data_IF_281650952771
#
_entry.id   IF_281650952771
#
_cell.length_a   1.000
_cell.length_b   1.000
_cell.length_c   1.000
_cell.angle_alpha   90.00
_cell.angle_beta   90.00
_cell.angle_gamma   90.00
#
_symmetry.space_group_name_H-M   'P 1'
#
loop_
_entity.id
_entity.type
_entity.pdbx_description
1 polymer ?
#
# COMPACT_ATOMS: atom_id res chain seq x y z
N UNK A 1 1.70 -52.46 20.80
CA UNK A 1 1.41 -53.88 19.46
C UNK A 1 2.99 -53.43 18.04
N UNK A 2 3.42 -54.95 18.66
CA UNK A 2 4.32 -55.35 17.38
C UNK A 2 3.80 -55.72 15.93
N UNK A 3 4.60 -54.89 14.85
CA UNK A 3 4.56 -56.28 13.61
C UNK A 3 5.70 -55.46 12.87
N UNK A 4 6.99 -56.27 12.71
CA UNK A 4 7.09 -57.59 11.66
C UNK A 4 6.70 -57.06 10.30
N UNK A 5 7.75 -57.22 9.19
CA UNK A 5 8.64 -58.22 8.70
C UNK A 5 8.82 -57.80 7.55
N UNK A 6 10.03 -57.78 6.87
CA UNK A 6 10.82 -59.37 6.65
C UNK A 6 12.50 -59.28 5.89
N UNK A 7 13.01 -60.03 6.27
CA UNK A 7 14.13 -60.90 5.32
C UNK A 7 14.68 -60.06 3.99
N UNK A 8 16.29 -60.52 3.82
CA UNK A 8 16.87 -61.53 3.72
C UNK A 8 18.37 -60.58 3.91
N UNK A 9 19.44 -61.96 4.73
CA UNK A 9 20.30 -63.10 4.06
C UNK A 9 21.39 -62.53 3.42
N UNK A 10 23.17 -62.33 3.66
CA UNK A 10 23.58 -63.58 2.74
C UNK A 10 24.98 -63.62 3.78
N UNK A 11 25.18 -64.63 3.93
CA UNK A 11 26.23 -65.25 5.12
C UNK A 11 27.60 -65.62 3.83
N UNK A 12 28.75 -65.15 4.28
CA UNK A 12 29.60 -66.17 3.67
C UNK A 12 31.29 -65.89 5.01
N UNK A 13 31.61 -66.60 5.31
CA UNK A 13 32.74 -66.90 6.52
C UNK A 13 34.26 -66.42 5.59
N UNK A 14 35.01 -66.60 6.47
CA UNK A 14 36.07 -67.36 6.89
C UNK A 14 37.02 -66.59 7.98
N UNK A 15 37.22 -67.47 8.96
CA UNK A 15 38.09 -67.15 10.08
C UNK A 15 39.33 -67.29 10.05
N UNK A 16 40.59 -66.65 10.35
CA UNK A 16 41.78 -67.27 11.20
C UNK A 16 42.30 -66.10 12.06
N UNK A 17 41.94 -66.76 13.61
CA UNK A 17 43.28 -65.95 14.89
C UNK A 17 44.11 -66.13 14.71
N UNK A 18 44.44 -64.97 15.36
CA UNK A 18 45.87 -65.16 16.39
C UNK A 18 45.51 -64.49 16.93
N UNK A 19 45.26 -64.28 18.71
CA UNK A 19 45.39 -63.32 20.02
C UNK A 19 46.69 -63.62 20.21
N UNK A 20 47.63 -62.92 20.61
CA UNK A 20 48.96 -62.78 21.17
C UNK A 20 48.89 -61.51 22.45
N UNK A 21 48.96 -61.64 23.62
CA UNK A 21 49.06 -61.13 24.32
C UNK A 21 50.69 -59.99 24.79
N UNK A 22 50.32 -59.05 24.58
CA UNK A 22 51.30 -58.47 25.78
C UNK A 22 51.12 -57.17 26.04
N UNK A 23 51.16 -56.64 27.28
CA UNK A 23 51.05 -55.54 27.89
C UNK A 23 52.35 -54.60 27.96
N UNK A 24 52.84 -53.60 28.21
CA UNK A 24 53.26 -52.51 28.95
C UNK A 24 53.11 -51.06 28.33
N UNK A 25 52.85 -50.05 28.44
CA UNK A 25 53.18 -48.99 29.02
C UNK A 25 53.19 -47.92 27.79
N UNK A 26 52.92 -47.00 28.60
CA UNK A 26 52.78 -45.08 27.89
C UNK A 26 54.13 -44.68 27.03
N UNK A 27 53.46 -44.54 26.01
CA UNK A 27 54.38 -42.99 25.50
C UNK A 27 53.64 -42.16 24.79
N UNK A 28 53.29 -41.11 25.21
CA UNK A 28 52.64 -40.20 24.18
C UNK A 28 53.22 -39.84 22.93
N UNK A 29 52.89 -39.39 21.80
CA UNK A 29 52.72 -38.94 21.28
C UNK A 29 51.45 -38.56 19.83
N UNK A 30 51.57 -37.34 19.54
CA UNK A 30 50.60 -36.34 18.73
C UNK A 30 50.32 -37.18 17.26
N UNK A 31 49.38 -37.50 16.78
CA UNK A 31 48.94 -37.62 15.94
C UNK A 31 47.56 -37.82 14.85
N UNK A 32 47.03 -36.88 14.62
CA UNK A 32 46.21 -36.32 13.73
C UNK A 32 44.93 -37.57 13.76
N UNK A 33 44.08 -37.23 14.34
CA UNK A 33 42.57 -37.95 13.79
C UNK A 33 42.00 -37.43 12.34
N UNK A 34 42.12 -38.00 10.99
CA UNK A 34 41.72 -38.24 9.67
C UNK A 34 40.64 -37.84 9.54
N UNK A 35 40.36 -36.07 8.91
CA UNK A 35 38.56 -35.79 8.90
C UNK A 35 37.78 -36.67 8.32
N UNK A 36 37.12 -37.43 8.29
CA UNK A 36 36.15 -37.53 7.17
C UNK A 36 34.69 -37.07 7.38
N UNK A 37 34.24 -36.11 6.88
CA UNK A 37 33.02 -35.61 6.60
C UNK A 37 32.73 -33.86 6.04
N UNK A 38 32.40 -34.37 4.73
CA UNK A 38 31.45 -33.38 3.81
C UNK A 38 32.06 -31.80 4.10
N UNK A 39 32.81 -31.28 3.12
CA UNK A 39 32.90 -30.37 2.99
C UNK A 39 31.81 -29.29 2.07
N UNK A 40 30.81 -29.17 2.53
CA UNK A 40 29.47 -28.12 2.68
C UNK A 40 29.72 -27.59 3.75
N UNK A 41 30.87 -26.20 3.19
CA UNK A 41 31.29 -25.33 3.86
C UNK A 41 30.23 -24.96 5.03
N UNK A 42 30.87 -24.96 6.64
CA UNK A 42 30.30 -25.15 7.91
C UNK A 42 29.91 -23.98 8.35
N UNK A 43 28.83 -23.09 7.52
CA UNK A 43 28.23 -21.51 7.70
C UNK A 43 27.99 -21.58 9.05
N UNK A 44 28.60 -20.80 9.94
CA UNK A 44 28.48 -20.38 11.53
C UNK A 44 27.45 -19.76 11.41
N UNK A 45 26.18 -19.93 12.91
CA UNK A 45 25.25 -19.37 13.50
C UNK A 45 25.98 -17.85 14.33
N UNK A 46 25.03 -16.76 13.95
CA UNK A 46 25.31 -15.95 14.84
C UNK A 46 24.34 -15.51 15.85
N UNK A 47 24.73 -15.08 17.16
CA UNK A 47 24.18 -14.86 18.35
C UNK A 47 23.94 -13.24 18.63
N UNK A 48 22.52 -12.51 18.41
CA UNK A 48 22.25 -11.04 18.80
C UNK A 48 21.22 -11.23 19.72
N UNK A 49 21.87 -10.12 20.99
CA UNK A 49 21.09 -10.53 22.30
C UNK A 49 21.01 -11.95 22.85
N UNK A 50 21.42 -12.56 22.72
CA UNK A 50 21.12 -14.57 23.00
C UNK A 50 20.16 -15.06 22.37
N UNK A 51 20.04 -14.81 21.12
CA UNK A 51 18.82 -14.87 19.94
C UNK A 51 20.32 -15.86 19.19
N UNK A 52 19.64 -16.86 18.78
CA UNK A 52 20.17 -17.52 17.18
C UNK A 52 20.08 -17.18 16.03
N UNK A 53 20.89 -16.71 15.23
CA UNK A 53 20.31 -16.87 13.86
C UNK A 53 21.11 -16.96 12.67
N UNK A 54 20.79 -17.87 11.70
CA UNK A 54 21.13 -19.00 10.98
C UNK A 54 21.90 -17.93 9.96
N UNK A 55 22.84 -18.52 9.26
CA UNK A 55 23.87 -17.53 7.78
C UNK A 55 23.14 -16.99 6.87
N UNK A 56 23.40 -16.68 6.28
CA UNK A 56 22.29 -15.24 5.30
C UNK A 56 20.59 -15.32 6.12
N UNK A 57 20.68 -15.29 7.24
CA UNK A 57 19.39 -14.80 8.24
C UNK A 57 19.56 -12.92 8.01
N UNK A 58 18.52 -12.89 8.05
CA UNK A 58 18.01 -11.22 7.86
C UNK A 58 17.38 -10.85 9.06
N UNK A 59 17.38 -10.03 9.86
CA UNK A 59 15.88 -9.47 10.75
C UNK A 59 16.18 -8.27 11.08
N UNK A 60 14.75 -7.29 11.31
CA UNK A 60 15.05 -6.34 12.16
C UNK A 60 15.10 -5.91 13.61
N UNK A 61 15.86 -5.22 13.93
CA UNK A 61 16.15 -4.49 14.95
C UNK A 61 15.13 -4.03 15.52
N UNK A 62 15.17 -2.65 14.73
CA UNK A 62 13.68 -1.64 15.19
C UNK A 62 14.10 -1.07 13.50
N UNK A 63 13.01 -0.23 13.10
CA UNK A 63 12.39 0.44 11.84
C UNK A 63 13.51 0.71 11.35
N UNK A 64 14.72 1.06 12.02
CA UNK A 64 16.06 1.91 11.61
C UNK A 64 17.65 0.89 10.90
N UNK A 65 17.67 -0.18 12.17
CA UNK A 65 18.24 -1.06 11.92
C UNK A 65 18.01 -2.36 11.40
N UNK A 66 18.44 -2.87 10.33
CA UNK A 66 18.43 -4.33 9.94
C UNK A 66 20.00 -4.99 9.96
N UNK A 67 19.70 -6.05 10.25
CA UNK A 67 21.12 -6.85 10.65
C UNK A 67 21.01 -8.36 9.57
N UNK A 68 22.46 -8.78 9.55
CA UNK A 68 22.68 -10.01 8.80
C UNK A 68 23.54 -10.67 9.58
N UNK A 69 23.34 -11.75 9.24
CA UNK A 69 24.40 -13.49 10.18
C UNK A 69 24.88 -13.58 8.75
N UNK A 70 26.36 -13.34 8.67
CA UNK A 70 27.23 -13.94 7.53
C UNK A 70 28.54 -14.76 8.35
N UNK A 71 28.11 -15.93 8.45
CA UNK A 71 29.14 -17.32 8.96
C UNK A 71 29.61 -16.76 10.38
N UNK A 72 28.84 -16.30 10.94
CA UNK A 72 28.91 -16.30 12.54
C UNK A 72 29.22 -14.73 12.82
N UNK A 73 29.33 -13.87 11.80
CA UNK A 73 29.56 -12.51 11.50
C UNK A 73 28.31 -11.49 11.89
N UNK A 74 27.72 -11.03 12.75
CA UNK A 74 26.39 -10.15 12.58
C UNK A 74 27.17 -8.30 11.73
N UNK A 75 26.69 -8.23 10.75
CA UNK A 75 26.55 -7.19 10.05
C UNK A 75 25.41 -6.37 10.34
N UNK A 76 25.69 -4.84 10.61
CA UNK A 76 24.17 -4.58 10.89
C UNK A 76 24.43 -3.04 9.79
N UNK A 77 23.01 -2.86 9.18
CA UNK A 77 23.11 -1.66 8.39
C UNK A 77 21.95 -0.66 9.13
N UNK A 78 22.54 0.99 9.33
CA UNK A 78 21.65 1.58 9.98
C UNK A 78 21.10 2.85 9.50
N UNK A 79 19.82 3.00 8.98
CA UNK A 79 19.38 4.02 7.95
C UNK A 79 19.46 5.04 8.62
N UNK A 80 20.33 6.33 7.98
CA UNK A 80 20.82 7.67 8.30
C UNK A 80 19.53 8.41 7.61
N UNK A 81 18.87 9.33 8.23
CA UNK A 81 17.76 10.08 7.50
C UNK A 81 18.84 11.69 6.98
N UNK A 82 19.22 11.77 5.90
CA UNK A 82 19.22 12.82 4.75
C UNK A 82 18.23 13.87 5.16
N UNK A 83 18.85 15.05 5.92
CA UNK A 83 18.07 16.07 6.13
C UNK A 83 17.35 17.00 4.74
N UNK A 84 17.85 16.72 3.74
CA UNK A 84 17.09 16.84 1.93
C UNK A 84 15.90 16.36 1.95
N UNK A 85 15.71 15.38 2.32
CA UNK A 85 14.54 14.17 2.06
C UNK A 85 13.26 15.03 3.66
N UNK A 86 13.90 15.55 4.01
CA UNK A 86 12.92 15.42 5.38
C UNK A 86 12.51 17.10 5.93
N UNK A 87 12.62 17.74 4.79
CA UNK A 87 12.16 19.37 4.59
C UNK A 87 12.46 20.34 5.90
N UNK A 88 13.42 20.92 5.75
CA UNK A 88 13.62 21.87 6.73
C UNK A 88 12.53 22.94 6.93
N UNK A 89 11.59 23.20 5.81
CA UNK A 89 10.38 23.65 5.52
C UNK A 89 9.21 23.44 5.57
N UNK A 90 8.61 21.80 6.15
CA UNK A 90 7.16 21.28 5.64
C UNK A 90 6.82 21.49 7.58
N UNK A 91 5.66 21.76 7.41
CA UNK A 91 5.03 22.32 9.07
C UNK A 91 4.41 21.67 9.65
N UNK A 92 4.38 20.22 9.17
CA UNK A 92 4.13 19.07 9.77
C UNK A 92 4.71 17.65 9.41
N UNK A 93 6.16 17.03 9.84
CA UNK A 93 6.50 15.69 9.18
C UNK A 93 5.92 14.33 9.97
N UNK A 94 5.42 13.42 9.47
CA UNK A 94 5.03 12.31 9.65
C UNK A 94 6.08 11.41 9.58
N UNK A 95 5.53 10.62 10.31
CA UNK A 95 6.67 9.20 10.11
C UNK A 95 5.79 7.79 9.98
N UNK A 96 6.01 7.43 8.76
CA UNK A 96 5.02 6.21 8.79
C UNK A 96 5.20 4.68 9.79
N UNK A 97 4.29 3.99 9.83
CA UNK A 97 4.48 2.88 10.28
C UNK A 97 5.47 1.88 9.79
N UNK A 98 6.29 1.55 10.43
CA UNK A 98 7.45 0.45 9.93
C UNK A 98 8.99 1.32 9.24
N UNK A 99 8.53 2.37 9.17
CA UNK A 99 9.83 3.56 8.45
C UNK A 99 10.48 4.07 9.72
N UNK A 100 11.65 4.34 9.39
CA UNK A 100 12.83 4.69 10.04
C UNK A 100 12.61 6.29 10.28
N UNK A 101 12.23 6.82 9.29
CA UNK A 101 12.53 8.29 8.86
C UNK A 101 11.31 8.72 8.58
N UNK A 102 11.38 10.50 8.92
CA UNK A 102 10.04 11.15 8.73
C UNK A 102 9.96 11.57 7.03
N UNK A 103 8.80 11.97 6.38
CA UNK A 103 8.08 12.88 5.48
C UNK A 103 7.34 13.96 5.95
N UNK A 104 7.79 14.73 4.70
CA UNK A 104 6.66 15.75 4.68
C UNK A 104 5.64 15.39 3.41
N UNK A 105 4.57 14.98 4.39
CA UNK A 105 3.18 14.88 3.48
C UNK A 105 3.22 15.84 2.57
N UNK A 106 2.53 15.68 1.23
CA UNK A 106 2.21 16.90 -0.15
C UNK A 106 1.01 17.08 0.21
N UNK A 107 0.58 18.41 0.12
CA UNK A 107 -1.00 18.81 0.58
C UNK A 107 -1.40 19.10 -0.64
N UNK A 108 -2.95 19.13 -0.68
CA UNK A 108 -3.89 19.00 -1.79
C UNK A 108 -4.77 19.48 -0.89
N UNK A 109 -5.44 20.82 -1.45
CA UNK A 109 -6.71 21.76 -0.39
C UNK A 109 -7.30 21.99 -1.83
N UNK A 110 -8.59 21.22 -1.58
CA UNK A 110 -9.33 21.43 -2.70
C UNK A 110 -9.92 23.09 -2.21
N UNK A 111 -10.66 23.82 -3.47
CA UNK A 111 -11.00 25.28 -2.84
C UNK A 111 -12.23 24.87 -4.09
N UNK A 112 -13.04 24.36 -4.85
CA UNK A 112 -13.99 24.27 -5.32
C UNK A 112 -14.20 23.33 -6.02
N UNK A 113 -15.58 22.52 -6.23
CA UNK A 113 -15.70 20.87 -7.01
C UNK A 113 -16.88 21.62 -7.79
N UNK A 114 -16.64 21.77 -9.60
CA UNK A 114 -17.76 21.93 -10.76
C UNK A 114 -17.88 20.90 -11.33
N UNK A 115 -19.22 20.13 -10.98
CA UNK A 115 -19.95 19.32 -12.06
C UNK A 115 -20.26 20.10 -13.56
N UNK A 116 -20.20 19.60 -14.50
CA UNK A 116 -20.87 20.21 -15.53
C UNK A 116 -21.37 18.61 -16.76
N UNK A 117 -22.24 18.64 -16.93
CA UNK A 117 -22.94 17.69 -17.46
C UNK A 117 -22.98 17.96 -19.65
N UNK A 118 -22.08 16.95 -19.67
CA UNK A 118 -21.56 16.74 -20.78
C UNK A 118 -22.77 16.25 -22.42
N UNK A 119 -23.55 15.36 -21.35
CA UNK A 119 -24.51 14.31 -22.18
C UNK A 119 -25.42 14.07 -21.08
N UNK A 120 -26.78 13.73 -21.72
CA UNK A 120 -27.59 12.73 -21.17
C UNK A 120 -28.25 11.59 -22.19
N UNK A 121 -28.30 10.66 -21.61
CA UNK A 121 -28.97 8.95 -21.82
C UNK A 121 -30.25 8.49 -21.35
N UNK A 122 -31.48 8.57 -22.18
CA UNK A 122 -32.45 7.53 -21.15
C UNK A 122 -33.20 6.70 -22.03
N UNK A 123 -32.84 5.59 -21.47
CA UNK A 123 -33.56 4.11 -21.96
C UNK A 123 -34.08 3.56 -21.02
N UNK A 124 -35.37 2.99 -21.60
CA UNK A 124 -36.25 2.45 -20.14
C UNK A 124 -36.76 3.12 -19.33
N UNK A 125 -36.88 4.50 -18.95
CA UNK A 125 -37.12 4.68 -17.37
C UNK A 125 -34.87 4.78 -17.23
N UNK A 126 -33.96 4.18 -17.33
CA UNK A 126 -32.74 4.57 -16.47
C UNK A 126 -32.18 5.79 -17.57
N UNK A 127 -31.96 6.80 -16.28
CA UNK A 127 -31.34 7.54 -17.17
C UNK A 127 -30.01 7.77 -16.73
N UNK A 128 -28.46 7.94 -17.70
CA UNK A 128 -27.42 8.21 -17.50
C UNK A 128 -26.96 9.50 -17.91
N UNK A 129 -25.86 10.33 -16.70
CA UNK A 129 -25.38 10.97 -17.20
C UNK A 129 -23.82 11.07 -17.67
N UNK A 130 -23.39 11.71 -18.21
CA UNK A 130 -22.21 11.54 -18.47
C UNK A 130 -21.29 13.32 -18.12
N UNK A 131 -20.46 13.12 -17.44
CA UNK A 131 -20.41 14.76 -16.12
C UNK A 131 -19.06 14.89 -16.48
N UNK A 132 -18.46 15.78 -16.78
CA UNK A 132 -17.15 16.50 -16.91
C UNK A 132 -16.81 17.37 -15.30
N UNK A 133 -16.36 16.82 -14.27
CA UNK A 133 -15.76 17.35 -12.94
C UNK A 133 -14.37 17.97 -12.47
N UNK A 134 -14.42 19.30 -13.07
CA UNK A 134 -13.44 20.22 -12.67
C UNK A 134 -13.27 20.53 -10.86
N UNK A 135 -11.62 19.72 -10.41
CA UNK A 135 -11.88 20.22 -9.05
C UNK A 135 -10.67 20.96 -9.25
N UNK A 136 -10.65 22.22 -8.46
CA UNK A 136 -10.17 23.29 -8.43
C UNK A 136 -9.24 23.50 -7.17
N UNK A 137 -8.12 23.44 -6.96
CA UNK A 137 -7.11 23.21 -5.55
C UNK A 137 -6.87 24.57 -5.74
N UNK A 138 -6.59 24.48 -4.38
CA UNK A 138 -5.43 26.02 -3.36
C UNK A 138 -4.48 25.50 -3.59
N UNK A 139 -3.71 26.92 -4.47
CA UNK A 139 -1.99 26.95 -4.74
C UNK A 139 -1.65 27.52 -3.78
N UNK A 140 -0.87 27.31 -2.53
CA UNK A 140 -0.27 28.12 -2.05
C UNK A 140 1.10 27.54 -1.44
N UNK A 141 2.03 28.07 -0.77
CA UNK A 141 3.32 27.57 -0.39
C UNK A 141 3.51 26.32 -0.37
N UNK A 142 2.59 25.64 0.74
CA UNK A 142 2.37 24.37 1.17
C UNK A 142 1.80 23.13 -0.04
N UNK A 143 1.25 24.12 -0.54
CA UNK A 143 0.79 22.32 -1.55
C UNK A 143 1.46 22.13 -2.70
N UNK A 144 1.75 21.50 -3.68
CA UNK A 144 2.72 20.54 -3.87
C UNK A 144 1.72 19.14 -5.38
N UNK A 145 0.87 18.54 -5.22
CA UNK A 145 0.18 17.78 -5.83
C UNK A 145 0.41 16.21 -5.13
N UNK A 146 -0.35 15.41 -6.11
CA UNK A 146 -0.19 14.18 -5.54
C UNK A 146 -0.16 12.83 -6.28
N UNK A 147 0.70 11.79 -6.78
CA UNK A 147 1.02 10.78 -7.54
C UNK A 147 0.55 9.44 -7.21
N UNK A 148 -0.13 8.79 -7.67
CA UNK A 148 -0.41 7.29 -7.26
C UNK A 148 -1.74 6.79 -7.83
N UNK A 149 -1.93 5.45 -7.18
CA UNK A 149 -3.18 4.89 -7.33
C UNK A 149 -4.79 4.95 -6.14
N UNK A 150 -5.89 4.79 -6.73
CA UNK A 150 -7.23 4.98 -6.17
C UNK A 150 -6.94 6.43 -5.49
N UNK A 151 -6.27 7.07 -5.71
CA UNK A 151 -6.19 8.50 -4.90
C UNK A 151 -7.72 9.31 -4.63
N UNK A 152 -8.76 8.74 -5.67
CA UNK A 152 -9.94 10.00 -5.19
C UNK A 152 -11.62 9.04 -4.74
N UNK A 153 -11.97 9.29 -4.19
CA UNK A 153 -13.26 9.12 -4.53
C UNK A 153 -14.01 10.24 -4.62
N UNK A 154 -15.44 10.20 -5.92
CA UNK A 154 -15.93 10.42 -6.27
C UNK A 154 -17.38 10.19 -6.25
N UNK A 155 -18.40 10.80 -5.15
CA UNK A 155 -19.67 10.61 -4.80
C UNK A 155 -20.50 10.84 -5.88
N UNK A 156 -21.51 11.02 -5.92
CA UNK A 156 -22.65 11.17 -6.98
C UNK A 156 -24.64 10.86 -6.29
N UNK A 157 -25.24 11.71 -6.73
CA UNK A 157 -26.56 11.76 -6.21
C UNK A 157 -27.22 12.72 -6.74
N UNK A 158 -28.74 12.49 -7.07
CA UNK A 158 -29.67 13.71 -7.24
C UNK A 158 -30.13 14.17 -6.35
N UNK A 159 -30.22 15.64 -6.16
CA UNK A 159 -30.38 16.64 -4.88
C UNK A 159 -31.81 17.48 -5.29
N UNK A 160 -33.00 16.77 -4.87
CA UNK A 160 -34.39 17.99 -5.20
C UNK A 160 -34.32 19.19 -4.44
N UNK A 161 -34.77 20.27 -5.44
CA UNK A 161 -34.55 21.89 -5.30
C UNK A 161 -35.94 21.80 -3.79
N UNK A 162 -36.79 21.14 -4.13
CA UNK A 162 -37.72 21.31 -2.85
C UNK A 162 -37.86 20.07 -2.04
N UNK A 163 -37.02 19.97 -1.10
CA UNK A 163 -36.83 18.51 -0.36
C UNK A 163 -38.25 18.35 0.51
N UNK A 164 -38.59 17.75 0.29
CA UNK A 164 -40.25 17.44 1.25
C UNK A 164 -39.91 16.56 2.30
N UNK A 165 -38.73 16.07 2.15
CA UNK A 165 -37.77 15.13 3.20
C UNK A 165 -36.49 14.58 3.06
N UNK A 166 -35.49 14.79 3.45
CA UNK A 166 -34.13 13.91 3.12
C UNK A 166 -33.91 13.16 2.08
N UNK A 167 -33.96 13.39 0.90
CA UNK A 167 -33.95 12.09 0.19
C UNK A 167 -33.48 12.51 -0.83
N UNK A 168 -31.90 11.99 -0.77
CA UNK A 168 -30.86 12.14 -1.42
C UNK A 168 -31.37 10.55 -3.07
N UNK A 169 -31.53 11.22 -3.94
CA UNK A 169 -32.11 10.08 -5.03
C UNK A 169 -30.62 9.47 -5.83
N UNK A 170 -30.68 8.08 -5.77
CA UNK A 170 -29.59 7.54 -6.88
C UNK A 170 -28.41 7.41 -5.78
N UNK A 171 -28.51 7.67 -5.18
CA UNK A 171 -26.64 8.02 -4.13
C UNK A 171 -25.62 6.48 -4.84
N UNK A 172 -24.70 7.36 -5.32
CA UNK A 172 -23.32 6.14 -5.89
C UNK A 172 -22.39 6.55 -5.14
N UNK A 173 -21.50 6.02 -4.88
CA UNK A 173 -20.50 6.30 -3.71
C UNK A 173 -19.11 6.35 -4.47
N UNK A 174 -18.86 5.51 -5.57
CA UNK A 174 -17.97 6.04 -6.61
C UNK A 174 -18.85 6.10 -7.99
N UNK A 175 -18.18 7.06 -8.46
CA UNK A 175 -18.82 6.84 -9.95
C UNK A 175 -17.83 7.03 -10.73
N UNK A 176 -16.02 7.41 -10.45
CA UNK A 176 -14.93 7.13 -11.17
C UNK A 176 -14.68 5.51 -11.28
N UNK A 177 -14.13 5.96 -12.71
CA UNK A 177 -13.39 4.08 -13.03
C UNK A 177 -11.86 4.48 -12.14
N UNK A 178 -11.47 3.26 -12.70
CA UNK A 178 -9.84 2.94 -11.93
C UNK A 178 -8.80 3.72 -12.59
N UNK A 179 -8.83 4.24 -13.73
CA UNK A 179 -7.88 5.42 -13.93
C UNK A 179 -8.18 6.83 -13.52
N UNK A 180 -9.60 7.10 -13.41
CA UNK A 180 -10.04 8.66 -13.60
C UNK A 180 -9.58 8.63 -11.47
N UNK A 181 -9.77 7.42 -10.94
CA UNK A 181 -9.69 7.87 -9.54
C UNK A 181 -8.06 7.09 -9.30
N UNK A 182 -7.70 7.06 -10.15
CA UNK A 182 -5.63 7.13 -10.26
C UNK A 182 -5.22 8.55 -10.66
N UNK A 183 -6.01 9.31 -11.52
CA UNK A 183 -5.28 10.50 -12.04
C UNK A 183 -4.21 11.17 -11.14
N UNK A 184 -3.24 11.77 -11.37
CA UNK A 184 -2.54 12.27 -10.53
C UNK A 184 -2.48 13.85 -10.70
N UNK A 185 -2.64 14.74 -9.49
CA UNK A 185 -2.60 15.79 -9.39
C UNK A 185 -1.29 16.71 -9.40
N UNK A 186 -0.73 17.31 -10.14
CA UNK A 186 0.49 18.03 -10.51
C UNK A 186 0.14 19.37 -9.86
N UNK A 187 0.69 20.56 -9.28
CA UNK A 187 0.54 21.79 -8.36
C UNK A 187 0.55 22.74 -10.02
N UNK A 188 -0.46 23.62 -10.17
CA UNK A 188 -0.45 24.49 -10.99
C UNK A 188 -1.31 23.92 -12.38
N UNK A 189 -1.90 22.44 -12.91
CA UNK A 189 -2.42 22.08 -13.24
C UNK A 189 -3.35 22.13 -13.45
N UNK A 190 -4.39 22.28 -14.78
CA UNK A 190 -6.07 21.69 -14.55
C UNK A 190 -5.96 20.53 -14.32
N UNK A 191 -7.08 20.26 -13.51
CA UNK A 191 -7.50 19.27 -13.21
C UNK A 191 -9.02 18.49 -13.09
N UNK A 192 -9.06 18.09 -14.16
CA UNK A 192 -10.98 17.32 -14.50
C UNK A 192 -10.78 15.80 -14.34
N UNK A 193 -11.77 14.94 -14.36
CA UNK A 193 -12.43 13.97 -14.25
C UNK A 193 -13.25 14.03 -15.45
N UNK A 194 -12.73 13.82 -16.47
CA UNK A 194 -13.54 13.74 -17.83
C UNK A 194 -14.30 12.11 -18.21
N UNK A 195 -15.80 12.56 -18.74
CA UNK A 195 -16.77 11.30 -18.67
C UNK A 195 -16.97 10.52 -17.72
N UNK A 196 -17.22 10.91 -16.91
CA UNK A 196 -17.74 10.63 -15.74
C UNK A 196 -18.76 10.19 -15.64
N UNK A 197 -19.39 8.65 -15.97
CA UNK A 197 -20.42 8.07 -16.52
C UNK A 197 -21.48 8.15 -14.82
N UNK A 198 -22.38 8.39 -14.62
CA UNK A 198 -23.45 8.42 -13.60
C UNK A 198 -24.90 7.94 -14.15
N UNK A 199 -25.25 6.22 -13.93
CA UNK A 199 -26.18 6.00 -13.97
C UNK A 199 -27.28 6.17 -12.67
N UNK A 200 -28.69 6.45 -13.16
CA UNK A 200 -29.72 6.55 -11.48
C UNK A 200 -31.23 6.35 -12.57
N UNK A 201 -31.74 5.89 -11.21
CA UNK A 201 -33.26 5.55 -11.44
C UNK A 201 -33.90 6.83 -10.89
N UNK A 202 -34.50 7.50 -11.78
CA UNK A 202 -34.99 8.47 -10.97
C UNK A 202 -36.85 8.62 -11.42
N UNK A 203 -37.73 9.00 -10.35
CA UNK A 203 -39.10 9.28 -11.06
C UNK A 203 -38.63 10.58 -12.03
N UNK A 204 -39.62 10.69 -12.76
CA UNK A 204 -40.25 11.27 -13.80
C UNK A 204 -39.93 13.22 -13.21
N UNK A 205 -39.00 13.84 -12.99
CA UNK A 205 -38.60 15.32 -12.49
C UNK A 205 -38.74 16.01 -13.68
N UNK A 206 -38.90 16.99 -13.48
CA UNK A 206 -38.50 18.39 -14.54
C UNK A 206 -36.93 18.79 -14.09
N UNK A 207 -36.21 19.24 -14.98
CA UNK A 207 -34.98 19.33 -14.87
C UNK A 207 -34.56 20.50 -13.91
N UNK A 208 -35.80 21.31 -13.54
CA UNK A 208 -35.34 22.72 -12.69
C UNK A 208 -35.93 22.23 -11.00
N UNK A 209 -36.59 20.81 -11.42
CA UNK A 209 -36.91 20.58 -9.65
C UNK A 209 -35.94 19.72 -9.04
N UNK A 210 -34.64 19.27 -9.74
CA UNK A 210 -33.35 18.49 -9.27
C UNK A 210 -32.49 19.02 -9.75
N UNK A 211 -31.07 18.64 -8.63
CA UNK A 211 -29.62 19.17 -9.39
C UNK A 211 -29.05 18.03 -9.19
N UNK A 212 -28.08 17.23 -9.95
CA UNK A 212 -26.81 16.26 -9.82
C UNK A 212 -25.90 16.80 -8.94
N UNK A 213 -25.20 16.73 -7.75
CA UNK A 213 -24.60 16.65 -6.97
C UNK A 213 -23.40 15.77 -7.12
N UNK A 214 -21.88 16.33 -6.77
CA UNK A 214 -20.80 15.42 -6.67
C UNK A 214 -19.88 15.54 -5.13
N UNK A 215 -19.58 14.82 -4.92
CA UNK A 215 -18.97 14.82 -3.48
C UNK A 215 -17.36 14.03 -3.45
N UNK A 216 -16.26 14.90 -3.73
CA UNK A 216 -14.78 14.70 -4.14
C UNK A 216 -14.52 14.14 -2.82
N UNK A 217 -14.01 12.85 -2.36
CA UNK A 217 -13.20 12.60 -1.18
C UNK A 217 -12.01 12.01 -1.45
N UNK A 218 -10.95 11.71 -0.22
CA UNK A 218 -9.80 10.99 -0.90
C UNK A 218 -10.37 9.13 -0.74
N UNK A 219 -9.52 8.93 -1.67
CA UNK A 219 -9.86 7.43 -1.49
C UNK A 219 -9.55 6.34 -1.08
N UNK A 220 -10.23 6.11 -0.11
CA UNK A 220 -10.38 4.68 0.78
C UNK A 220 -8.76 3.66 0.78
N UNK A 221 -8.67 3.38 -0.41
CA UNK A 221 -7.54 2.83 -0.75
C UNK A 221 -6.67 3.19 -1.34
N UNK A 222 -6.27 4.34 -1.34
CA UNK A 222 -5.32 5.39 -1.90
C UNK A 222 -3.93 5.02 -1.65
N UNK A 223 -2.78 4.17 -2.90
CA UNK A 223 -1.80 4.03 -2.76
C UNK A 223 -0.89 5.22 -3.04
N UNK A 224 -0.02 5.33 -2.43
CA UNK A 224 0.88 6.91 -2.99
C UNK A 224 2.71 6.60 -2.71
N UNK A 225 3.60 7.15 -3.22
CA UNK A 225 4.67 6.96 -3.05
C UNK A 225 5.32 7.86 -1.85
N UNK A 226 4.40 8.57 -1.04
CA UNK A 226 4.19 9.38 0.02
C UNK A 226 3.30 10.14 0.20
N UNK A 227 2.38 9.50 1.79
CA UNK A 227 1.65 10.07 1.84
C UNK A 227 1.54 11.62 1.53
N UNK A 228 0.03 11.65 1.72
CA UNK A 228 -0.58 12.91 1.59
C UNK A 228 -1.57 13.26 2.51
N UNK A 229 -2.39 14.73 2.38
CA UNK A 229 -3.00 15.49 3.30
C UNK A 229 -4.37 15.94 2.21
N UNK A 230 -5.36 15.38 2.49
CA UNK A 230 -6.71 15.60 1.36
C UNK A 230 -7.21 16.84 2.70
N UNK A 231 -7.67 17.96 1.98
CA UNK A 231 -8.13 19.23 3.16
C UNK A 231 -9.06 19.55 1.86
N UNK A 232 -9.85 20.67 2.48
CA UNK A 232 -10.81 21.90 1.68
C UNK A 232 -10.42 23.50 2.38
N UNK A 233 -10.42 24.08 1.62
CA UNK A 233 -10.74 26.01 1.96
C UNK A 233 -11.74 26.77 1.65
N UNK A 234 -13.08 27.03 2.09
CA UNK A 234 -12.23 27.11 3.65
C UNK A 234 -12.52 25.67 4.43
N UNK A 235 -11.88 25.31 5.35
CA UNK A 235 -12.21 24.23 6.32
C UNK A 235 -14.03 23.50 6.30
N UNK A 236 -14.44 23.13 5.35
CA UNK A 236 -16.21 22.76 5.37
C UNK A 236 -16.04 21.36 4.41
N UNK A 237 -17.69 20.61 4.52
CA UNK A 237 -17.74 19.78 3.20
C UNK A 237 -17.91 20.56 1.91
N UNK A 238 -17.97 21.71 2.44
CA UNK A 238 -18.92 22.87 1.13
C UNK A 238 -18.18 22.83 0.20
N UNK A 239 -16.99 22.99 -0.16
CA UNK A 239 -15.80 23.06 -1.20
C UNK A 239 -15.91 21.88 -1.69
N UNK A 240 -15.98 20.71 -1.06
CA UNK A 240 -15.77 19.10 -1.24
C UNK A 240 -17.32 18.80 -2.66
N UNK A 241 -18.10 19.74 -2.54
CA UNK A 241 -19.45 19.21 -3.06
C UNK A 241 -19.83 20.19 -4.30
N UNK A 242 -20.11 20.28 -5.05
CA UNK A 242 -20.14 20.58 -6.50
C UNK A 242 -21.62 20.13 -7.06
N UNK A 243 -22.51 21.21 -7.38
CA UNK A 243 -24.12 20.60 -7.75
C UNK A 243 -24.17 21.41 -9.34
N UNK A 244 -25.07 20.70 -9.91
CA UNK A 244 -25.56 21.48 -11.36
C UNK A 244 -27.19 21.44 -11.62
N UNK A 245 -27.55 22.06 -11.95
CA UNK A 245 -29.06 21.88 -12.09
C UNK A 245 -28.97 20.83 -13.94
N UNK A 246 -30.18 19.78 -13.34
CA UNK A 246 -30.22 19.03 -14.54
C UNK A 246 -30.46 20.07 -16.21
N UNK A 247 -31.10 21.15 -16.14
CA UNK A 247 -31.68 21.82 -17.23
C UNK A 247 -30.04 21.88 -17.74
N UNK A 248 -28.89 22.08 -17.36
CA UNK A 248 -27.49 22.95 -17.98
C UNK A 248 -27.34 22.28 -18.81
N UNK A 249 -27.71 21.53 -19.15
CA UNK A 249 -26.96 20.39 -20.81
C UNK A 249 -28.29 20.95 -21.65
N UNK A 250 -29.49 21.37 -21.56
CA UNK A 250 -30.02 21.58 -22.24
C UNK A 250 -29.82 23.41 -23.44
N UNK A 251 -29.20 23.13 -24.54
CA UNK A 251 -28.67 23.94 -25.27
C UNK A 251 -29.49 23.67 -26.51
#
# INVERSE_FOLDING_TARGET
MMNRSWYLVCLVCVSLMLVVHHASSQDSNSDSLSESSFSSGLLSTCYYLGVPYLHSEVWDVHECMTCTCTNGTISCAIETCSSRKYGIFCVEPVRPPGDCCYICPYDVTVRKVKPTIQSNVTTNGHTTLVLAVDVIFRYTSSTTGVIGESLWQLSAWIAPVNPTHSHTIGYTEQVLNDDQASQSYIEGDQFIFRDVVYPFVAPTFNCDEAKVCVELKRGRNAVTTRPFRFSSYPQSSTPLIGCISLCAGRK
#
